data_IF_521929045717
#
_entry.id   IF_521929045717
#
_cell.length_a   1.000
_cell.length_b   1.000
_cell.length_c   1.000
_cell.angle_alpha   90.00
_cell.angle_beta   90.00
_cell.angle_gamma   90.00
#
_symmetry.space_group_name_H-M   'P 1'
#
loop_
_entity.id
_entity.type
_entity.pdbx_description
1 polymer ?
#
# COMPACT_ATOMS: atom_id res chain seq x y z
N UNK A 1 -18.81 -2.95 -5.31
CA UNK A 1 -20.31 -1.89 -5.74
C UNK A 1 -19.89 -0.47 -6.41
N UNK A 2 -19.94 0.02 -7.01
CA UNK A 2 -19.24 1.38 -7.43
C UNK A 2 -19.69 2.49 -6.41
N UNK A 3 -19.02 3.80 -6.43
CA UNK A 3 -19.31 4.91 -5.61
C UNK A 3 -20.40 5.29 -5.95
N UNK A 4 -21.19 5.57 -7.08
CA UNK A 4 -22.30 5.74 -7.56
C UNK A 4 -23.26 4.76 -6.87
N UNK A 5 -23.19 3.69 -6.95
CA UNK A 5 -24.50 2.80 -6.91
C UNK A 5 -23.99 2.62 -4.63
N UNK A 6 -22.91 2.89 -4.45
CA UNK A 6 -23.24 2.93 -2.60
C UNK A 6 -23.78 4.37 -2.56
N UNK A 7 -23.71 5.16 -3.10
CA UNK A 7 -24.71 7.06 -3.31
C UNK A 7 -26.05 6.76 -3.00
N UNK A 8 -26.63 5.93 -4.26
CA UNK A 8 -27.83 6.02 -4.73
C UNK A 8 -28.12 4.95 -3.80
N UNK A 9 -27.71 3.92 -3.14
CA UNK A 9 -28.24 3.09 -1.96
C UNK A 9 -28.59 4.36 -0.79
N UNK A 10 -28.00 4.54 -0.50
CA UNK A 10 -27.98 5.82 0.88
C UNK A 10 -28.78 6.49 0.74
N UNK A 11 -28.98 7.77 0.00
CA UNK A 11 -29.79 8.00 -0.45
C UNK A 11 -31.38 7.56 -0.59
N UNK A 12 -31.61 7.12 -1.60
CA UNK A 12 -32.99 6.56 -1.34
C UNK A 12 -33.27 5.46 -0.36
N UNK A 13 -32.34 5.15 0.72
CA UNK A 13 -32.86 4.84 1.53
C UNK A 13 -33.46 5.65 2.82
N UNK A 14 -32.33 7.04 2.65
CA UNK A 14 -32.79 8.03 3.15
C UNK A 14 -33.98 8.96 2.27
N UNK A 15 -34.77 8.30 1.38
CA UNK A 15 -35.46 9.30 0.26
C UNK A 15 -35.46 11.02 0.50
N UNK A 16 -34.22 11.00 0.19
CA UNK A 16 -33.36 11.98 -0.42
C UNK A 16 -32.18 12.01 -1.22
N UNK A 17 -33.04 11.91 -2.63
CA UNK A 17 -32.16 11.84 -3.98
C UNK A 17 -32.00 12.59 -4.48
N UNK A 18 -32.00 13.68 -3.63
CA UNK A 18 -31.37 14.89 -4.93
C UNK A 18 -30.21 15.20 -4.93
N UNK A 19 -29.55 15.36 -6.23
CA UNK A 19 -28.23 15.88 -6.69
C UNK A 19 -27.41 16.48 -5.54
N UNK A 20 -27.98 17.37 -4.52
CA UNK A 20 -26.57 17.79 -3.76
C UNK A 20 -26.50 16.93 -2.62
N UNK A 21 -27.17 16.02 -2.46
CA UNK A 21 -27.52 14.59 -1.41
C UNK A 21 -26.62 14.02 -1.75
N UNK A 22 -26.80 13.55 -2.97
CA UNK A 22 -25.69 12.42 -3.65
C UNK A 22 -24.46 12.78 -4.06
N UNK A 23 -24.01 14.30 -4.26
CA UNK A 23 -22.64 14.63 -3.69
C UNK A 23 -22.00 14.57 -2.66
N UNK A 24 -23.20 14.99 -1.58
CA UNK A 24 -22.48 15.07 -0.35
C UNK A 24 -22.16 13.52 -0.13
N UNK A 25 -23.19 12.46 -0.44
CA UNK A 25 -22.99 11.39 0.34
C UNK A 25 -21.82 10.57 -0.39
N UNK A 26 -21.46 10.78 -1.55
CA UNK A 26 -20.20 10.64 -2.27
C UNK A 26 -18.74 10.91 -1.66
N UNK A 27 -19.03 12.14 -1.21
CA UNK A 27 -17.84 12.91 -0.58
C UNK A 27 -17.63 12.32 0.61
N UNK A 28 -18.91 12.26 1.80
CA UNK A 28 -18.85 11.30 2.81
C UNK A 28 -18.18 9.90 2.34
N UNK A 29 -18.44 8.64 1.59
CA UNK A 29 -17.85 8.09 1.57
C UNK A 29 -16.45 7.86 1.16
N UNK A 30 -16.03 8.35 0.41
CA UNK A 30 -14.69 9.14 -0.03
C UNK A 30 -13.55 9.18 0.92
N UNK A 31 -13.92 9.91 1.95
CA UNK A 31 -13.75 10.32 3.42
C UNK A 31 -13.64 9.44 4.00
N UNK A 32 -14.98 8.37 4.09
CA UNK A 32 -14.19 7.15 4.74
C UNK A 32 -14.01 6.20 4.23
N UNK A 33 -13.68 6.01 3.09
CA UNK A 33 -12.66 5.26 2.49
C UNK A 33 -11.33 5.87 2.72
N UNK A 34 -10.77 6.93 2.77
CA UNK A 34 -9.69 7.35 3.04
C UNK A 34 -8.93 6.96 3.86
N UNK A 35 -9.85 7.17 5.42
CA UNK A 35 -9.94 6.55 6.58
C UNK A 35 -9.27 5.27 7.02
N UNK A 36 -10.27 4.32 6.19
CA UNK A 36 -10.02 2.67 6.22
C UNK A 36 -8.90 2.86 5.48
N UNK A 37 -8.47 3.14 4.29
CA UNK A 37 -7.25 2.69 3.66
C UNK A 37 -6.04 3.15 4.51
N UNK A 38 -6.33 4.18 4.87
CA UNK A 38 -5.05 4.82 5.73
C UNK A 38 -4.26 3.77 6.92
N UNK A 39 -5.63 3.05 7.72
CA UNK A 39 -5.64 2.72 8.80
C UNK A 39 -5.02 1.47 9.07
N UNK A 40 -4.40 1.11 8.00
CA UNK A 40 -4.51 -0.58 8.20
C UNK A 40 -3.58 -0.99 6.72
N UNK A 41 -2.70 -2.01 6.85
CA UNK A 41 -2.02 -2.28 5.67
C UNK A 41 -2.73 -3.17 5.03
N UNK A 42 -3.71 -3.22 4.05
CA UNK A 42 -4.41 -4.20 3.85
C UNK A 42 -3.65 -4.96 2.31
N UNK A 43 -4.11 -6.12 2.12
CA UNK A 43 -3.49 -7.11 1.08
C UNK A 43 -3.77 -6.28 -0.24
N UNK A 44 -4.41 -5.93 -0.38
CA UNK A 44 -4.81 -5.22 -1.56
C UNK A 44 -4.84 -3.68 -1.98
N UNK A 45 -4.04 -2.99 -0.86
CA UNK A 45 -3.64 -1.76 -1.05
C UNK A 45 -1.93 -1.85 -1.09
N UNK A 46 -1.13 -2.99 -1.30
CA UNK A 46 0.28 -3.24 -1.42
C UNK A 46 0.12 -3.58 -3.10
N UNK A 47 1.71 -3.02 -3.25
CA UNK A 47 2.09 -3.20 -4.89
C UNK A 47 4.02 -3.06 -5.03
N UNK A 48 4.17 -3.41 -5.77
CA UNK A 48 5.58 -3.86 -5.98
C UNK A 48 6.36 -3.15 -7.15
N UNK A 49 7.24 -2.61 -7.14
CA UNK A 49 7.82 -1.44 -7.76
C UNK A 49 9.48 -2.06 -8.09
N UNK A 50 9.27 -2.25 -9.14
CA UNK A 50 10.91 -2.77 -10.10
C UNK A 50 11.61 -1.41 -10.89
N UNK A 51 12.52 -1.43 -9.99
CA UNK A 51 13.76 0.14 -10.97
C UNK A 51 14.77 -0.62 -11.05
N UNK A 52 15.15 -0.22 -12.05
CA UNK A 52 16.79 -0.70 -12.56
C UNK A 52 17.86 0.17 -11.59
N UNK A 53 18.83 -0.07 -10.90
CA UNK A 53 19.82 0.41 -10.44
C UNK A 53 21.39 0.04 -11.17
N UNK A 54 22.07 1.70 -11.36
CA UNK A 54 23.18 1.07 -11.68
C UNK A 54 24.70 1.10 -10.44
N UNK A 55 25.58 0.50 -10.74
CA UNK A 55 26.52 0.26 -9.65
C UNK A 55 26.88 1.77 -9.61
N UNK A 56 26.96 1.69 -7.85
CA UNK A 56 27.58 2.92 -7.47
C UNK A 56 26.35 4.26 -7.11
N UNK A 57 24.94 3.74 -7.12
CA UNK A 57 23.93 4.56 -6.99
C UNK A 57 24.11 4.76 -5.36
N UNK A 58 23.85 6.15 -5.18
CA UNK A 58 23.43 6.82 -3.67
C UNK A 58 22.43 6.52 -3.56
N UNK A 59 21.33 7.15 -4.30
CA UNK A 59 20.17 7.20 -4.34
C UNK A 59 19.30 6.65 -5.66
N UNK A 60 18.16 5.81 -4.82
CA UNK A 60 17.52 5.15 -6.05
C UNK A 60 15.91 5.62 -6.03
N UNK A 61 15.18 6.04 -6.66
CA UNK A 61 14.37 6.62 -6.96
C UNK A 61 13.41 6.04 -7.27
N UNK A 62 12.00 5.29 -6.86
CA UNK A 62 11.37 4.64 -7.07
C UNK A 62 10.41 4.96 -8.01
N UNK A 63 10.59 5.23 -9.33
CA UNK A 63 9.69 5.85 -10.48
C UNK A 63 8.43 5.04 -11.36
N UNK A 64 9.13 4.03 -11.32
CA UNK A 64 8.37 3.22 -12.13
C UNK A 64 6.87 2.85 -11.46
N UNK A 65 5.56 2.22 -12.49
CA UNK A 65 5.00 2.31 -11.99
C UNK A 65 4.30 0.40 -11.78
N UNK A 66 3.83 0.91 -10.28
CA UNK A 66 3.93 -0.81 -9.59
C UNK A 66 2.74 -1.84 -10.06
N UNK A 67 3.44 -3.04 -10.03
CA UNK A 67 2.56 -4.02 -10.09
C UNK A 67 1.43 -4.05 -8.93
N UNK A 68 0.53 -4.25 -9.21
CA UNK A 68 -0.46 -4.30 -8.24
C UNK A 68 -1.22 -5.32 -8.42
N UNK A 69 -1.21 -6.52 -7.24
CA UNK A 69 -1.58 -7.81 -7.29
C UNK A 69 -2.77 -8.58 -7.04
N UNK A 70 -3.51 -6.93 -7.31
CA UNK A 70 -5.10 -7.33 -6.72
C UNK A 70 -5.82 -6.23 -7.83
N UNK A 71 -6.06 -5.95 -8.58
CA UNK A 71 -6.70 -4.90 -9.65
C UNK A 71 -7.39 -6.36 -9.86
N UNK A 72 -9.12 -5.77 -10.07
CA UNK A 72 -10.12 -6.31 -10.69
C UNK A 72 -9.85 -5.94 -12.28
N UNK A 73 -9.49 -6.17 -13.24
CA UNK A 73 -9.16 -5.97 -14.57
C UNK A 73 -10.29 -5.22 -15.80
N UNK A 74 -10.69 -4.56 -15.20
CA UNK A 74 -12.34 -3.85 -15.53
C UNK A 74 -11.81 -2.71 -15.48
N UNK A 75 -10.89 -1.60 -15.50
CA UNK A 75 -10.54 -0.61 -15.96
C UNK A 75 -9.10 0.02 -16.62
N UNK A 76 -9.48 -0.60 -17.35
CA UNK A 76 -8.89 0.64 -18.80
C UNK A 76 -9.03 1.87 -18.85
N UNK A 77 -7.70 2.68 -17.99
CA UNK A 77 -7.80 4.26 -18.85
C UNK A 77 -7.85 4.80 -16.96
N UNK A 78 -6.37 4.02 -16.18
CA UNK A 78 -6.23 5.19 -15.50
C UNK A 78 -4.93 5.44 -16.10
N UNK A 79 -4.72 6.76 -16.05
CA UNK A 79 -3.09 7.10 -17.05
C UNK A 79 -1.34 7.26 -15.88
N UNK A 80 -1.64 6.73 -14.63
CA UNK A 80 -1.09 6.48 -13.94
C UNK A 80 -1.14 5.78 -13.17
N UNK A 81 -0.88 4.38 -12.74
CA UNK A 81 -0.59 3.45 -11.34
C UNK A 81 -0.58 4.39 -10.62
N UNK A 82 -1.25 3.86 -8.92
CA UNK A 82 -0.97 5.21 -7.99
C UNK A 82 0.05 4.21 -7.55
N UNK A 83 1.01 5.57 -7.39
CA UNK A 83 2.53 5.51 -6.78
C UNK A 83 2.38 4.70 -5.45
N UNK A 84 3.85 4.33 -4.64
CA UNK A 84 3.58 3.74 -3.55
C UNK A 84 3.99 5.34 -2.25
N UNK A 85 3.02 5.02 -1.18
CA UNK A 85 3.00 6.04 -0.62
C UNK A 85 4.08 5.59 0.61
N UNK A 86 4.61 4.24 1.18
CA UNK A 86 5.75 4.13 1.65
C UNK A 86 6.25 2.33 1.31
N UNK A 87 7.33 2.49 1.72
CA UNK A 87 7.84 1.03 1.66
C UNK A 87 8.21 0.35 2.41
N UNK A 88 7.71 -1.13 2.67
CA UNK A 88 7.69 -2.41 3.37
C UNK A 88 8.99 -3.27 3.47
N UNK A 89 9.41 -3.52 2.29
CA UNK A 89 10.56 -4.33 2.15
C UNK A 89 11.28 -4.07 1.00
N UNK A 90 12.28 -4.81 0.83
CA UNK A 90 13.12 -4.29 -0.43
C UNK A 90 14.16 -5.44 -0.55
N UNK A 91 14.26 -5.67 -1.77
CA UNK A 91 14.89 -6.85 -2.72
C UNK A 91 15.82 -6.61 -3.71
N UNK A 92 17.12 -6.59 -3.90
CA UNK A 92 18.05 -6.19 -4.63
C UNK A 92 18.31 -7.58 -5.05
N UNK A 93 18.52 -7.71 -6.71
CA UNK A 93 18.64 -8.70 -7.28
C UNK A 93 19.86 -8.25 -8.39
N UNK A 94 21.29 -8.42 -7.87
CA UNK A 94 22.44 -8.38 -9.03
C UNK A 94 22.12 -8.49 -10.55
N UNK A 95 22.83 -7.99 -11.65
CA UNK A 95 22.75 -8.31 -13.08
C UNK A 95 22.67 -10.16 -13.39
N UNK A 96 22.54 -10.89 -13.98
CA UNK A 96 23.05 -12.10 -13.95
C UNK A 96 22.62 -13.29 -12.52
N UNK A 97 22.10 -12.67 -11.57
CA UNK A 97 21.92 -13.76 -10.60
C UNK A 97 20.47 -14.22 -10.04
N UNK A 98 20.24 -15.18 -10.25
CA UNK A 98 18.73 -15.54 -9.66
C UNK A 98 18.41 -15.24 -8.13
N UNK A 99 19.54 -15.07 -7.32
CA UNK A 99 19.52 -14.82 -6.14
C UNK A 99 19.02 -13.32 -5.76
N UNK A 100 18.04 -12.57 -5.15
CA UNK A 100 18.26 -11.53 -4.56
C UNK A 100 18.40 -11.37 -3.05
N UNK A 101 18.98 -10.65 -2.51
CA UNK A 101 19.36 -9.88 -1.33
C UNK A 101 17.82 -9.34 -1.12
N UNK A 102 17.44 -10.10 0.26
CA UNK A 102 16.58 -8.92 1.00
C UNK A 102 17.52 -7.41 2.10
N UNK A 103 16.92 -6.90 1.97
CA UNK A 103 17.08 -5.57 1.86
C UNK A 103 16.53 -5.15 3.28
N UNK A 104 17.16 -4.89 4.23
CA UNK A 104 16.50 -4.72 6.08
C UNK A 104 16.40 -3.16 6.07
N UNK A 105 15.16 -2.57 6.38
CA UNK A 105 14.91 -1.34 6.41
C UNK A 105 15.19 -0.58 8.05
N UNK A 106 16.27 0.40 7.76
CA UNK A 106 16.52 1.10 9.25
C UNK A 106 15.80 2.79 9.48
N UNK A 107 16.05 2.25 10.63
CA UNK A 107 16.04 4.34 10.93
C UNK A 107 17.40 4.94 10.83
N UNK A 108 17.00 6.11 10.21
CA UNK A 108 18.36 7.10 10.44
C UNK A 108 19.02 7.41 11.19
N UNK A 109 18.50 7.28 12.64
CA UNK A 109 19.53 7.13 13.59
C UNK A 109 20.49 6.29 13.86
N UNK A 110 19.96 4.87 13.81
CA UNK A 110 20.16 3.77 13.79
C UNK A 110 21.33 4.05 12.68
N UNK A 111 21.56 4.28 11.83
CA UNK A 111 22.49 3.79 10.93
C UNK A 111 23.67 5.36 10.41
N UNK A 112 23.41 6.63 11.19
CA UNK A 112 23.94 7.15 11.58
C UNK A 112 25.29 7.40 12.52
N UNK A 113 24.43 6.71 14.00
CA UNK A 113 25.21 6.18 14.97
C UNK A 113 26.51 4.81 14.35
N UNK A 114 25.93 3.98 13.50
CA UNK A 114 26.58 3.31 12.89
C UNK A 114 28.20 3.65 12.01
N UNK A 115 27.59 4.80 11.02
CA UNK A 115 28.63 5.45 10.86
C UNK A 115 28.35 7.01 10.06
N UNK A 116 28.63 7.81 11.24
CA UNK A 116 28.06 9.60 10.76
C UNK A 116 29.19 10.07 9.63
N UNK A 117 30.04 9.24 8.72
CA UNK A 117 30.51 9.69 8.20
C UNK A 117 29.84 9.32 6.32
N UNK A 118 28.75 8.67 6.82
CA UNK A 118 28.38 7.72 5.80
C UNK A 118 27.87 8.55 4.63
N UNK A 119 27.23 10.09 4.95
CA UNK A 119 26.29 10.82 4.20
C UNK A 119 27.38 11.69 3.80
N UNK A 120 28.52 11.95 3.91
CA UNK A 120 29.71 13.11 2.85
C UNK A 120 30.65 11.46 2.43
N UNK A 121 30.53 10.79 2.43
CA UNK A 121 32.13 10.10 2.06
C UNK A 121 31.72 9.43 0.65
N UNK A 122 32.44 10.22 -0.19
CA UNK A 122 32.33 9.53 -1.77
C UNK A 122 33.06 8.47 -1.88
N UNK A 123 33.79 8.00 -1.11
CA UNK A 123 34.02 6.44 -1.19
C UNK A 123 33.61 5.44 -0.27
N UNK A 124 32.38 5.49 -0.47
CA UNK A 124 30.72 4.45 0.07
C UNK A 124 31.60 3.25 -0.62
N UNK A 125 31.54 2.31 0.84
CA UNK A 125 32.22 0.91 0.80
C UNK A 125 30.87 0.41 -0.36
N UNK A 126 31.73 -0.16 -1.32
CA UNK A 126 31.33 -0.65 -2.81
C UNK A 126 30.49 -2.75 -2.08
N UNK A 127 29.40 -2.53 -1.94
CA UNK A 127 29.08 -4.29 -1.51
C UNK A 127 27.46 -4.10 -2.27
N UNK A 128 27.07 -5.41 -2.35
CA UNK A 128 24.97 -5.40 -2.29
C UNK A 128 24.70 -4.74 -1.35
N UNK A 129 23.95 -4.30 -1.21
CA UNK A 129 23.49 -3.08 -0.42
C UNK A 129 22.55 -4.30 0.14
N UNK A 130 22.59 -4.30 1.80
CA UNK A 130 21.56 -5.67 2.89
C UNK A 130 20.97 -4.50 3.88
N UNK A 131 21.07 -3.19 3.95
CA UNK A 131 20.07 -2.10 4.28
C UNK A 131 20.16 -0.81 3.43
N UNK A 132 19.05 -0.24 3.77
CA UNK A 132 18.18 1.25 2.76
C UNK A 132 17.51 1.64 4.15
N UNK A 133 17.83 3.36 3.53
CA UNK A 133 17.02 4.28 4.43
C UNK A 133 16.07 4.95 3.54
N UNK A 134 15.10 4.70 3.93
CA UNK A 134 13.83 5.44 3.40
C UNK A 134 14.09 7.20 3.27
N UNK A 135 14.41 7.55 2.37
CA UNK A 135 14.10 9.33 2.12
C UNK A 135 13.00 9.95 1.78
N UNK A 136 12.98 10.99 2.06
CA UNK A 136 11.65 11.90 1.63
C UNK A 136 11.20 11.52 0.39
N UNK A 137 10.05 11.89 -0.30
CA UNK A 137 9.53 11.95 -1.80
C UNK A 137 10.09 12.96 -2.38
N UNK A 138 11.00 12.26 -4.05
CA UNK A 138 10.80 13.60 -4.61
C UNK A 138 9.73 14.36 -4.86
N UNK A 139 10.04 15.96 -5.78
CA UNK A 139 8.78 16.62 -6.35
C UNK A 139 8.14 16.33 -6.94
N UNK A 140 8.27 14.96 -6.93
CA UNK A 140 7.07 13.80 -8.17
C UNK A 140 6.40 13.15 -7.59
N UNK A 141 6.53 13.12 -5.97
CA UNK A 141 5.93 12.38 -4.84
C UNK A 141 6.13 10.68 -5.23
N UNK A 142 7.49 10.31 -5.96
CA UNK A 142 8.01 8.82 -6.13
C UNK A 142 9.15 8.70 -4.50
N UNK A 143 8.89 7.80 -4.10
CA UNK A 143 9.64 7.38 -2.63
C UNK A 143 11.28 7.27 -3.32
N UNK A 144 11.87 7.47 -2.14
CA UNK A 144 13.47 7.47 -2.57
C UNK A 144 14.01 6.37 -1.25
N UNK A 145 15.04 6.12 -1.47
CA UNK A 145 15.64 5.31 -0.52
C UNK A 145 17.25 5.46 -1.30
N UNK A 146 18.19 5.21 -0.03
CA UNK A 146 19.62 5.58 0.49
C UNK A 146 19.84 3.68 0.76
N UNK A 147 20.54 3.00 0.24
CA UNK A 147 21.33 2.22 0.27
C UNK A 147 22.08 2.46 0.96
N UNK A 148 22.61 1.07 2.14
CA UNK A 148 23.78 1.18 3.03
C UNK A 148 24.51 0.39 2.36
N UNK A 149 25.96 0.85 1.92
CA UNK A 149 26.59 0.56 0.77
C UNK A 149 25.91 0.69 -0.47
N UNK A 150 26.34 1.18 -1.51
CA UNK A 150 26.10 1.89 -2.86
C UNK A 150 26.39 0.08 -3.50
N UNK A 151 25.69 -0.20 -4.78
CA UNK A 151 25.70 -1.15 -5.27
C UNK A 151 26.90 -1.48 -6.26
N UNK A 152 27.87 -2.20 -5.66
CA UNK A 152 28.79 -2.72 -6.56
C UNK A 152 28.71 -2.79 -7.92
N UNK A 153 27.67 -3.53 -8.57
CA UNK A 153 27.21 -3.77 -10.00
C UNK A 153 25.89 -3.36 -9.97
N UNK A 154 25.49 -3.38 -11.60
CA UNK A 154 23.89 -2.98 -11.61
C UNK A 154 23.06 -4.10 -11.45
N UNK A 155 22.07 -3.90 -11.20
CA UNK A 155 20.76 -4.73 -10.49
C UNK A 155 19.62 -4.35 -10.69
N UNK A 156 18.38 -5.11 -10.19
CA UNK A 156 17.09 -4.33 -10.44
C UNK A 156 16.67 -5.12 -8.86
N UNK A 157 15.91 -3.40 -8.13
CA UNK A 157 15.63 -3.49 -7.02
C UNK A 157 14.11 -3.38 -6.98
N UNK A 158 13.45 -4.41 -6.45
CA UNK A 158 12.00 -4.68 -5.77
C UNK A 158 12.14 -4.16 -5.01
N UNK A 159 10.70 -3.55 -4.72
CA UNK A 159 10.02 -2.34 -3.42
C UNK A 159 8.86 -2.79 -3.01
N UNK A 160 8.63 -3.75 -1.90
CA UNK A 160 7.01 -3.70 -1.71
C UNK A 160 6.31 -2.46 -0.94
N UNK A 161 5.47 -1.86 -1.13
CA UNK A 161 4.96 -0.90 -0.64
C UNK A 161 3.29 -0.80 -0.42
N UNK A 162 3.14 0.37 0.20
CA UNK A 162 1.92 0.45 0.40
C UNK A 162 1.26 1.52 -0.80
N UNK A 163 0.51 1.32 -1.19
CA UNK A 163 0.35 2.45 -2.74
C UNK A 163 -0.57 3.74 -2.37
N UNK A 164 -0.29 4.65 -2.68
CA UNK A 164 -0.94 6.63 -2.55
C UNK A 164 -2.60 5.79 -2.59
N UNK A 165 -3.11 6.38 -1.57
CA UNK A 165 -4.61 6.89 -1.52
C UNK A 165 -5.17 7.86 -2.82
N UNK A 166 -6.10 7.31 -3.68
CA UNK A 166 -6.81 7.22 -4.77
C UNK A 166 -8.12 7.66 -4.45
N UNK A 167 -8.64 8.57 -4.76
CA UNK A 167 -10.40 8.93 -4.32
C UNK A 167 -10.88 8.38 -5.32
N UNK A 168 -12.02 7.00 -5.01
CA UNK A 168 -13.10 6.77 -5.91
C UNK A 168 -13.80 7.57 -6.67
N UNK A 169 -13.66 7.25 -8.16
CA UNK A 169 -14.41 7.96 -9.37
C UNK A 169 -15.99 7.46 -9.28
N UNK A 170 -16.94 7.91 -10.16
CA UNK A 170 -17.97 7.29 -10.01
C UNK A 170 -18.89 5.85 -10.24
N UNK A 171 -17.54 5.74 -11.27
CA UNK A 171 -17.37 4.00 -11.83
C UNK A 171 -16.61 3.12 -10.56
N UNK A 172 -15.82 3.55 -9.75
CA UNK A 172 -14.98 2.60 -9.28
C UNK A 172 -15.02 2.13 -7.97
N UNK A 173 -15.07 1.01 -7.74
CA UNK A 173 -15.16 0.28 -6.19
C UNK A 173 -13.94 0.48 -5.64
N UNK A 174 -14.39 0.26 -4.33
CA UNK A 174 -13.00 -0.09 -2.81
C UNK A 174 -12.31 -1.18 -3.29
N UNK A 175 -10.83 -0.78 -3.59
CA UNK A 175 -9.71 -1.66 -3.36
C UNK A 175 -10.02 -2.93 -2.27
N UNK A 176 -10.32 -2.60 -1.16
CA UNK A 176 -10.37 -3.16 -0.27
C UNK A 176 -11.46 -4.34 -0.17
N UNK A 177 -11.07 -5.36 0.28
CA UNK A 177 -12.08 -6.75 -0.02
C UNK A 177 -13.35 -6.19 1.30
N UNK A 178 -15.04 -6.43 0.80
CA UNK A 178 -15.69 -6.52 1.83
C UNK A 178 -15.80 -5.07 2.43
N UNK A 179 -15.29 -3.53 2.13
CA UNK A 179 -15.52 -2.39 2.83
C UNK A 179 -16.58 -1.81 2.35
N UNK A 180 -17.51 -2.28 1.51
CA UNK A 180 -18.70 -1.66 0.75
C UNK A 180 -19.68 -1.96 2.30
N UNK A 181 -19.91 -2.52 2.67
CA UNK A 181 -20.99 -2.48 3.62
C UNK A 181 -20.22 -2.04 5.21
N UNK A 182 -19.14 -2.09 5.70
CA UNK A 182 -18.59 -1.25 5.82
C UNK A 182 -18.73 0.63 5.89
N UNK A 183 -18.42 0.75 4.14
CA UNK A 183 -18.88 2.48 4.13
C UNK A 183 -20.52 2.84 3.93
N UNK A 184 -20.98 1.81 3.31
CA UNK A 184 -22.81 1.82 3.36
C UNK A 184 -23.15 2.63 4.83
N UNK A 185 -22.42 1.67 6.19
CA UNK A 185 -23.21 1.89 7.23
C UNK A 185 -22.17 3.31 7.74
N UNK A 186 -21.23 3.93 7.70
CA UNK A 186 -20.25 4.85 7.45
C UNK A 186 -21.17 6.35 6.98
N UNK A 187 -21.36 6.20 5.97
CA UNK A 187 -22.05 7.27 5.05
C UNK A 187 -23.21 7.52 5.39
N UNK A 188 -24.00 6.02 5.76
CA UNK A 188 -25.14 6.23 6.02
C UNK A 188 -25.22 7.10 7.51
N UNK A 189 -24.36 7.06 8.36
CA UNK A 189 -24.39 6.99 9.22
C UNK A 189 -24.00 8.80 9.89
N UNK A 190 -23.07 9.42 8.70
CA UNK A 190 -22.76 10.47 8.21
C UNK A 190 -24.04 11.41 7.88
N UNK A 191 -24.98 10.40 7.03
CA UNK A 191 -26.37 11.60 6.50
C UNK A 191 -27.32 11.55 7.50
N UNK A 192 -26.99 10.80 8.39
CA UNK A 192 -28.10 10.59 9.61
C UNK A 192 -27.49 11.81 10.85
N UNK A 193 -26.07 11.63 10.65
CA UNK A 193 -26.01 13.20 11.43
C UNK A 193 -26.05 14.69 11.42
N UNK A 194 -26.21 14.27 9.72
CA UNK A 194 -26.42 15.83 9.20
C UNK A 194 -28.15 16.19 9.47
N UNK A 195 -28.80 14.96 8.91
CA UNK A 195 -30.15 15.55 9.04
C UNK A 195 -30.34 15.44 10.72
N UNK A 196 -29.44 15.75 11.53
CA UNK A 196 -29.87 15.73 12.90
C UNK A 196 -30.44 14.29 14.18
N UNK A 197 -29.89 13.17 13.40
CA UNK A 197 -30.35 12.15 13.70
C UNK A 197 -28.84 11.01 14.39
N UNK A 198 -28.93 11.83 15.62
CA UNK A 198 -27.13 11.67 16.19
C UNK A 198 -27.35 10.44 16.83
N UNK A 199 -28.51 10.11 17.21
CA UNK A 199 -28.87 8.73 18.24
C UNK A 199 -28.94 7.71 17.25
N UNK A 200 -29.67 8.04 15.72
CA UNK A 200 -28.98 6.82 14.86
C UNK A 200 -28.15 6.59 13.78
N UNK A 201 -27.30 8.23 13.64
CA UNK A 201 -26.15 8.05 13.35
C UNK A 201 -25.27 6.90 14.21
N UNK A 202 -24.60 7.37 15.73
CA UNK A 202 -24.12 6.61 16.07
C UNK A 202 -23.71 5.06 16.21
N UNK A 203 -25.19 4.62 16.02
CA UNK A 203 -25.75 3.28 16.48
C UNK A 203 -25.19 2.41 14.99
N UNK A 204 -25.48 3.72 13.55
CA UNK A 204 -24.28 2.90 12.06
C UNK A 204 -22.45 3.25 12.10
N UNK A 205 -22.39 4.27 13.10
CA UNK A 205 -21.27 3.67 13.51
C UNK A 205 -20.38 2.93 14.08
N UNK A 206 -21.38 2.13 14.81
CA UNK A 206 -21.04 0.88 15.89
C UNK A 206 -21.03 -0.09 14.64
N UNK A 207 -22.39 -0.18 13.98
CA UNK A 207 -22.34 -1.06 13.26
C UNK A 207 -21.24 -1.32 11.86
N UNK A 208 -20.71 -0.21 11.57
CA UNK A 208 -19.84 -0.02 10.71
C UNK A 208 -17.83 -0.30 11.08
N UNK A 209 -18.22 0.09 12.24
CA UNK A 209 -16.82 -0.37 13.54
C UNK A 209 -16.93 -1.67 13.38
N UNK A 210 -17.85 -2.68 13.62
CA UNK A 210 -17.83 -4.26 13.64
C UNK A 210 -17.77 -4.60 12.34
N UNK A 211 -18.03 -4.41 10.99
CA UNK A 211 -18.09 -4.47 9.62
C UNK A 211 -16.84 -4.34 9.77
N UNK A 212 -15.77 -3.29 9.72
CA UNK A 212 -14.36 -3.38 9.67
C UNK A 212 -13.37 -3.76 10.00
N UNK A 213 -13.77 -4.06 11.48
CA UNK A 213 -13.34 -5.21 11.99
C UNK A 213 -13.27 -6.82 11.69
N UNK A 214 -14.24 -6.78 11.21
CA UNK A 214 -14.98 -8.24 9.87
C UNK A 214 -13.42 -8.14 8.59
N UNK A 215 -13.36 -7.32 8.44
CA UNK A 215 -13.24 -6.41 6.83
C UNK A 215 -11.28 -6.68 6.72
N UNK A 216 -11.19 -6.53 8.44
CA UNK A 216 -9.77 -6.67 8.77
C UNK A 216 -9.42 -8.06 9.37
N UNK A 217 -10.15 -8.25 9.93
CA UNK A 217 -9.97 -9.99 10.36
C UNK A 217 -10.01 -10.92 8.88
N UNK A 218 -10.20 -11.14 8.02
CA UNK A 218 -10.94 -11.67 7.07
C UNK A 218 -9.25 -11.51 5.97
N UNK A 219 -8.80 -9.79 6.03
CA UNK A 219 -7.38 -9.66 5.26
C UNK A 219 -6.26 -10.14 5.92
N UNK A 220 -6.20 -10.36 7.46
CA UNK A 220 -5.47 -10.97 8.34
C UNK A 220 -5.20 -12.24 7.81
N UNK A 221 -6.46 -13.09 7.87
CA UNK A 221 -6.25 -14.60 7.54
C UNK A 221 -5.67 -14.56 6.08
N UNK A 222 -6.11 -13.52 5.03
CA UNK A 222 -5.68 -14.11 3.75
C UNK A 222 -3.97 -14.02 3.93
N UNK A 223 -3.48 -12.74 4.70
CA UNK A 223 -2.25 -12.83 5.35
C UNK A 223 -1.26 -13.93 5.52
N UNK A 224 -2.15 -14.07 6.62
CA UNK A 224 -1.10 -15.21 7.22
C UNK A 224 -1.21 -16.75 5.98
N UNK A 225 -2.15 -16.94 5.41
CA UNK A 225 -2.13 -18.26 4.68
C UNK A 225 -0.95 -18.06 3.67
N UNK A 226 -0.79 -16.92 3.22
CA UNK A 226 0.33 -16.56 2.21
C UNK A 226 1.72 -16.74 3.14
N UNK A 227 1.81 -16.13 4.69
CA UNK A 227 2.97 -16.33 5.14
C UNK A 227 3.66 -17.82 5.25
N UNK A 228 1.88 -18.78 5.42
CA UNK A 228 2.03 -19.71 5.68
C UNK A 228 2.97 -20.79 4.66
N UNK A 229 2.50 -20.26 3.78
CA UNK A 229 3.16 -21.09 2.05
C UNK A 229 4.46 -20.89 1.77
N UNK A 230 4.42 -19.49 1.61
CA UNK A 230 6.44 -19.13 1.90
C UNK A 230 7.57 -20.20 2.58
N UNK A 231 7.40 -19.78 4.07
CA UNK A 231 8.00 -20.38 4.77
C UNK A 231 8.04 -22.43 4.87
N UNK A 232 6.94 -22.81 4.41
CA UNK A 232 6.85 -24.19 3.47
C UNK A 232 7.66 -24.20 2.84
N UNK A 233 7.17 -23.94 1.53
CA UNK A 233 8.10 -24.18 0.34
C UNK A 233 9.99 -23.66 0.64
N UNK A 234 10.12 -22.68 1.44
CA UNK A 234 11.65 -22.21 1.83
C UNK A 234 12.07 -23.59 2.85
N UNK A 235 11.69 -23.80 3.65
CA UNK A 235 12.15 -24.83 4.62
C UNK A 235 12.10 -26.14 3.59
N UNK A 236 11.97 -26.59 2.67
CA UNK A 236 11.45 -27.71 1.92
C UNK A 236 13.26 -27.72 0.74
N UNK A 237 13.15 -26.56 0.67
CA UNK A 237 15.09 -26.46 0.01
C UNK A 237 15.74 -26.32 1.55
N UNK A 238 15.99 -27.19 1.59
CA UNK A 238 16.93 -27.55 3.07
C UNK A 238 18.68 -27.34 2.12
N UNK A 239 19.75 -27.03 2.68
CA UNK A 239 20.54 -26.87 2.04
C UNK A 239 21.40 -28.29 1.54
N UNK A 240 20.99 -29.05 1.93
CA UNK A 240 21.71 -30.37 1.62
C UNK A 240 21.15 -30.88 -0.07
N UNK A 241 20.08 -30.23 -0.60
CA UNK A 241 19.30 -31.04 -1.99
C UNK A 241 20.54 -29.69 -3.23
N UNK A 242 21.45 -28.89 -2.73
CA UNK A 242 22.51 -28.43 -3.67
C UNK A 242 23.94 -28.88 -3.81
N UNK A 243 24.12 -29.99 -3.15
CA UNK A 243 25.01 -30.96 -3.06
C UNK A 243 25.20 -32.19 -4.13
N UNK A 244 25.15 -31.94 -5.32
CA UNK A 244 25.46 -33.53 -5.95
C UNK A 244 26.43 -32.67 -7.21
#
# INVERSE_FOLDING_TARGET
MTLTELADQITTKMSDTDSASVTTCKKFINNRYRMMFEASLWTNSMGVVSTAVAAEDETITLSDDPTIFYYPTSSTTSSSAPKLDFIVAVRFTETGKADGLECVGGSWVQFFQLDPNMWNNTTQRRANPQNFVPLPPDASGNCRIKPIATPKSAGTLYALGKLKFTEMGDSDSPVINGAENALLAYAEGDMLERAMQYQKGQLKFTEAANLLQICRDLDNVQQDKTSFIIPTVVAHWSRDDFVA
#
